data_IF_354834576927
#
_entry.id   IF_354834576927
#
_cell.length_a   1.000
_cell.length_b   1.000
_cell.length_c   1.000
_cell.angle_alpha   90.00
_cell.angle_beta   90.00
_cell.angle_gamma   90.00
#
_symmetry.space_group_name_H-M   'P 1'
#
loop_
_entity.id
_entity.type
_entity.pdbx_description
1 polymer ?
#
# COMPACT_ATOMS: atom_id res chain seq x y z
N UNK A 1 -19.73 -21.10 -4.10
CA UNK A 1 -18.73 -19.77 -5.06
C UNK A 1 -17.52 -19.22 -3.71
N UNK A 2 -16.27 -19.85 -4.04
CA UNK A 2 -15.19 -19.59 -3.25
C UNK A 2 -15.02 -18.11 -2.56
N UNK A 3 -15.50 -19.25 -0.61
CA UNK A 3 -14.55 -19.00 0.00
C UNK A 3 -12.91 -18.89 0.28
N UNK A 4 -12.79 -17.38 -0.69
CA UNK A 4 -11.45 -17.64 -0.70
C UNK A 4 -10.63 -17.19 0.34
N UNK A 5 -10.29 -17.93 1.27
CA UNK A 5 -10.10 -17.65 3.34
C UNK A 5 -8.57 -16.77 2.92
N UNK A 6 -8.07 -16.03 2.13
CA UNK A 6 -6.77 -15.89 2.14
C UNK A 6 -6.64 -14.08 2.61
N UNK A 7 -6.06 -13.44 3.39
CA UNK A 7 -5.40 -12.29 3.57
C UNK A 7 -4.58 -12.31 2.27
N UNK A 8 -4.79 -10.53 2.05
CA UNK A 8 -3.20 -9.99 1.11
C UNK A 8 -2.26 -9.65 2.67
N UNK A 9 -1.04 -10.15 2.15
CA UNK A 9 -0.77 -10.22 3.16
C UNK A 9 1.03 -8.71 2.76
N UNK A 10 0.70 -7.96 3.38
CA UNK A 10 1.48 -6.59 3.75
C UNK A 10 2.33 -6.58 4.55
N UNK A 11 3.85 -7.12 4.19
CA UNK A 11 4.85 -6.59 5.27
C UNK A 11 5.89 -5.67 5.02
N UNK A 12 5.68 -4.60 6.12
CA UNK A 12 6.50 -3.21 5.63
C UNK A 12 7.78 -3.45 5.87
N UNK A 13 8.44 -4.51 6.55
CA UNK A 13 9.69 -4.73 7.02
C UNK A 13 10.67 -5.34 5.16
N UNK A 14 9.21 -5.66 4.18
CA UNK A 14 9.93 -5.72 3.03
C UNK A 14 9.02 -5.58 2.03
N UNK A 15 8.61 -4.11 2.10
CA UNK A 15 7.28 -3.38 1.47
C UNK A 15 6.67 -3.61 -0.10
N UNK A 16 7.83 -3.99 -0.72
CA UNK A 16 7.41 -3.33 -2.20
C UNK A 16 8.45 -5.46 -3.06
N UNK A 17 7.52 -5.41 -3.79
CA UNK A 17 8.60 -6.70 -4.37
C UNK A 17 9.11 -6.48 -5.65
N UNK A 18 9.15 -5.96 -6.11
CA UNK A 18 9.82 -5.32 -7.71
C UNK A 18 10.79 -3.75 -6.98
N UNK A 19 11.55 -3.30 -8.28
CA UNK A 19 13.01 -2.42 -7.92
C UNK A 19 12.16 -1.59 -9.44
N UNK A 20 11.57 -1.52 -10.18
CA UNK A 20 11.62 -0.88 -11.54
C UNK A 20 10.40 -0.39 -11.24
N UNK A 21 9.63 0.45 -12.02
CA UNK A 21 8.62 1.16 -12.54
C UNK A 21 7.83 0.55 -11.76
N UNK A 22 6.68 1.48 -11.03
CA UNK A 22 5.73 1.25 -10.14
C UNK A 22 4.40 0.54 -11.22
N UNK A 23 4.07 1.08 -12.21
CA UNK A 23 3.39 0.00 -13.26
C UNK A 23 3.18 -1.68 -13.00
N UNK A 24 4.53 -2.28 -12.57
CA UNK A 24 4.93 -3.56 -12.15
C UNK A 24 4.35 -4.33 -10.68
N UNK A 25 4.67 -3.17 -10.08
CA UNK A 25 3.94 -3.74 -8.27
C UNK A 25 1.98 -3.50 -8.67
N UNK A 26 1.93 -2.46 -9.47
CA UNK A 26 0.49 -2.25 -9.76
C UNK A 26 0.10 -3.50 -10.75
N UNK A 27 0.39 -4.22 -11.25
CA UNK A 27 -0.03 -5.22 -12.02
C UNK A 27 -0.17 -6.97 -10.70
N UNK A 28 1.10 -6.48 -9.98
CA UNK A 28 1.20 -7.51 -8.61
C UNK A 28 -0.39 -7.52 -8.06
N UNK A 29 -0.52 -6.59 -7.41
CA UNK A 29 -1.45 -5.61 -6.79
C UNK A 29 -3.10 -6.09 -7.36
N UNK A 30 -3.43 -6.71 -8.74
CA UNK A 30 -3.79 -6.06 -9.81
C UNK A 30 -5.00 -4.83 -9.70
N UNK A 31 -4.20 -3.66 -9.75
CA UNK A 31 -4.88 -2.95 -9.44
C UNK A 31 -5.10 -2.03 -11.10
N UNK A 32 -6.92 -1.65 -10.95
CA UNK A 32 -6.86 -1.78 -11.91
C UNK A 32 -7.21 0.18 -11.98
N UNK A 33 -7.15 0.20 -13.99
CA UNK A 33 -6.78 1.55 -14.05
C UNK A 33 -7.76 2.74 -13.52
N UNK A 34 -9.08 2.15 -13.35
CA UNK A 34 -9.89 3.55 -12.67
C UNK A 34 -9.33 3.76 -11.19
N UNK A 35 -8.61 3.00 -11.16
CA UNK A 35 -8.43 3.06 -9.37
C UNK A 35 -6.46 3.51 -9.30
N UNK A 36 -5.97 4.07 -10.76
CA UNK A 36 -4.55 3.71 -10.16
C UNK A 36 -4.68 5.60 -10.05
N UNK A 37 -5.32 6.55 -10.86
CA UNK A 37 -5.25 8.30 -10.48
C UNK A 37 -5.21 8.45 -8.40
N UNK A 38 -6.80 7.71 -8.23
CA UNK A 38 -6.88 7.83 -6.95
C UNK A 38 -5.82 7.04 -5.78
N UNK A 39 -5.12 5.70 -6.26
CA UNK A 39 -3.68 5.26 -5.60
C UNK A 39 -2.57 6.37 -5.32
N UNK A 40 -2.42 6.65 -6.78
CA UNK A 40 -1.35 7.75 -6.58
C UNK A 40 -1.34 9.17 -6.13
N UNK A 41 -2.84 9.85 -5.74
CA UNK A 41 -3.40 10.89 -5.39
C UNK A 41 -2.60 10.55 -4.17
N UNK A 42 -3.57 9.77 -3.64
CA UNK A 42 -3.74 9.27 -1.94
C UNK A 42 -2.40 8.88 -1.29
N UNK A 43 -1.42 8.39 -2.16
CA UNK A 43 0.00 8.28 -1.89
C UNK A 43 0.73 9.64 -1.85
N UNK A 44 0.19 10.45 -2.80
CA UNK A 44 0.82 12.14 -3.14
C UNK A 44 0.83 12.98 -1.21
N UNK A 45 -0.61 12.45 -1.49
CA UNK A 45 -1.28 13.22 -0.14
C UNK A 45 -0.52 12.43 1.20
N UNK A 46 -0.09 11.30 1.20
CA UNK A 46 0.23 11.29 2.57
C UNK A 46 1.80 11.10 2.53
N UNK A 47 2.41 11.23 1.36
CA UNK A 47 3.86 10.69 1.61
C UNK A 47 4.47 12.49 1.11
N UNK A 48 3.77 12.95 0.90
CA UNK A 48 4.49 14.48 0.18
C UNK A 48 4.87 14.50 -1.17
N UNK A 49 4.93 13.41 -1.65
CA UNK A 49 5.58 13.03 -2.78
C UNK A 49 4.62 12.74 -4.09
N UNK A 50 4.93 13.63 -5.34
CA UNK A 50 3.99 12.83 -7.06
C UNK A 50 4.98 11.42 -7.16
N UNK A 51 4.17 10.82 -7.46
CA UNK A 51 4.46 9.80 -8.32
C UNK A 51 3.42 9.45 -9.45
N UNK A 52 4.40 8.54 -10.71
CA UNK A 52 3.69 8.11 -11.81
C UNK A 52 3.62 6.97 -12.04
N UNK A 53 2.90 5.69 -12.69
CA UNK A 53 3.01 5.12 -13.14
C UNK A 53 4.71 4.44 -13.90
N UNK A 54 5.57 4.97 -14.80
CA UNK A 54 6.66 4.58 -14.90
C UNK A 54 8.01 4.86 -13.86
N UNK A 55 7.84 5.91 -12.47
CA UNK A 55 9.02 6.07 -11.58
C UNK A 55 9.09 5.00 -11.08
N UNK A 56 10.53 5.07 -10.74
CA UNK A 56 11.73 3.60 -10.42
C UNK A 56 11.33 3.74 -8.83
N UNK A 57 10.34 2.76 -8.43
CA UNK A 57 10.42 2.55 -6.83
C UNK A 57 11.32 1.89 -6.14
N UNK A 58 12.44 1.20 -6.26
CA UNK A 58 14.05 1.24 -5.64
C UNK A 58 14.26 3.01 -5.37
N UNK A 59 13.80 4.01 -5.84
CA UNK A 59 14.15 5.23 -5.22
C UNK A 59 13.37 5.76 -4.52
N UNK A 60 12.41 5.24 -4.19
CA UNK A 60 11.86 5.98 -2.52
C UNK A 60 12.35 5.25 -1.23
N UNK A 61 12.23 6.29 -0.34
CA UNK A 61 12.53 6.00 0.94
C UNK A 61 11.87 5.34 1.69
N UNK A 62 12.25 4.30 2.81
CA UNK A 62 11.54 3.35 3.57
C UNK A 62 10.15 3.54 3.55
N UNK A 63 9.73 4.47 4.31
CA UNK A 63 8.59 5.16 5.11
C UNK A 63 8.05 5.75 3.53
N UNK A 64 8.17 6.14 2.42
CA UNK A 64 7.42 6.13 1.32
C UNK A 64 7.09 4.78 0.62
N UNK A 65 7.94 3.81 0.69
CA UNK A 65 7.58 2.25 0.28
C UNK A 65 6.54 1.77 1.11
N UNK A 66 6.39 1.66 2.64
CA UNK A 66 5.75 1.20 3.20
C UNK A 66 4.04 2.27 2.70
N UNK A 67 4.22 3.73 2.92
CA UNK A 67 2.62 3.97 2.71
C UNK A 67 1.91 3.62 1.36
N UNK A 68 3.06 3.01 0.13
CA UNK A 68 3.12 2.36 -1.04
C UNK A 68 2.28 1.78 -1.13
N UNK A 69 3.06 0.32 -0.50
CA UNK A 69 2.61 -1.00 -0.21
C UNK A 69 0.62 -0.62 0.45
N UNK A 70 0.71 0.33 1.55
CA UNK A 70 -0.32 0.72 2.15
C UNK A 70 -1.42 0.65 1.24
N UNK A 71 -1.46 1.51 0.43
CA UNK A 71 -1.86 2.07 -0.95
C UNK A 71 -2.12 0.97 -1.90
N UNK A 72 -1.50 0.50 -2.37
CA UNK A 72 -1.40 -0.77 -3.52
C UNK A 72 -2.55 -2.05 -2.31
N UNK A 73 -2.20 -2.44 -1.44
CA UNK A 73 -3.00 -3.13 -0.61
C UNK A 73 -4.43 -2.51 -0.75
N UNK A 74 -4.78 -1.35 -0.27
CA UNK A 74 -5.92 -0.58 -0.20
C UNK A 74 -6.77 -0.74 -1.50
N UNK A 75 -6.11 -0.21 -2.71
CA UNK A 75 -6.46 -0.28 -3.76
C UNK A 75 -6.86 -2.04 -4.30
N UNK A 76 -6.37 -3.05 -4.22
CA UNK A 76 -6.14 -4.22 -4.66
C UNK A 76 -7.73 -4.83 -4.17
N UNK A 77 -8.05 -5.20 -4.92
CA UNK A 77 -9.18 -6.11 -5.09
C UNK A 77 -9.68 -7.31 -3.77
N UNK A 78 -8.51 -7.31 -2.84
CA UNK A 78 -8.62 -8.36 -1.44
C UNK A 78 -9.50 -7.30 -0.96
N UNK A 79 -10.20 -8.03 -0.06
CA UNK A 79 -11.62 -8.12 1.02
C UNK A 79 -10.92 -7.80 2.42
N UNK A 80 -9.88 -8.85 2.56
CA UNK A 80 -9.15 -9.00 3.69
C UNK A 80 -7.70 -8.00 3.41
N UNK A 81 -7.17 -7.24 3.93
CA UNK A 81 -5.63 -7.10 4.66
C UNK A 81 -4.96 -7.43 5.62
N UNK A 82 -3.55 -8.41 5.77
CA UNK A 82 -3.01 -8.42 7.12
C UNK A 82 -1.71 -7.59 6.39
N UNK A 83 -1.78 -6.54 7.56
CA UNK A 83 -0.21 -5.83 7.62
C UNK A 83 0.66 -6.07 8.68
N UNK A 84 1.91 -6.49 9.19
CA UNK A 84 2.95 -6.75 9.52
C UNK A 84 3.68 -5.06 9.75
N UNK A 85 3.95 -4.61 10.78
CA UNK A 85 5.29 -3.79 10.92
C UNK A 85 4.25 -2.26 10.71
N UNK A 86 3.66 -1.86 10.55
CA UNK A 86 2.63 -0.83 9.56
C UNK A 86 3.44 0.13 10.06
N UNK A 87 3.85 0.85 10.90
CA UNK A 87 4.79 1.60 11.92
C UNK A 87 5.80 1.48 11.54
N UNK A 88 6.46 0.53 10.60
CA UNK A 88 8.31 0.47 10.27
C UNK A 88 8.31 1.53 9.34
N UNK A 89 9.20 2.05 9.41
CA UNK A 89 9.71 3.43 9.02
C UNK A 89 9.14 4.58 8.57
N UNK A 90 7.84 5.07 9.83
CA UNK A 90 7.09 5.67 9.53
C UNK A 90 7.14 6.86 10.34
N UNK A 91 7.40 7.89 10.34
CA UNK A 91 7.02 8.96 11.43
C UNK A 91 5.74 8.89 11.89
N UNK A 92 5.25 9.77 12.88
CA UNK A 92 3.97 9.01 13.59
C UNK A 92 2.76 10.28 12.83
N UNK A 93 2.66 11.29 12.39
CA UNK A 93 1.87 11.75 11.54
C UNK A 93 1.33 10.41 10.21
N UNK A 94 2.40 10.27 9.52
CA UNK A 94 2.21 9.75 8.23
C UNK A 94 1.31 8.36 8.64
N UNK A 95 2.21 7.35 9.72
CA UNK A 95 1.35 6.20 10.52
C UNK A 95 -0.20 6.68 10.75
N UNK A 96 -0.21 7.59 11.58
CA UNK A 96 -2.09 8.12 11.68
C UNK A 96 -3.00 8.38 10.40
N UNK A 97 -1.96 8.68 9.63
CA UNK A 97 -3.36 8.95 8.37
C UNK A 97 -2.98 7.93 7.48
N UNK A 98 -1.87 7.32 7.38
CA UNK A 98 -1.97 5.85 6.63
C UNK A 98 -3.35 4.88 7.63
N UNK A 99 -3.08 4.38 8.86
CA UNK A 99 -3.85 3.82 9.74
C UNK A 99 -5.70 4.56 9.29
N UNK A 100 -5.61 5.55 9.10
CA UNK A 100 -6.90 6.09 8.83
C UNK A 100 -7.56 5.87 7.50
N UNK A 101 -7.04 5.75 6.79
CA UNK A 101 -7.12 5.68 5.61
C UNK A 101 -7.53 4.14 5.53
N UNK A 102 -7.00 3.40 5.85
CA UNK A 102 -7.04 1.61 5.80
C UNK A 102 -8.15 1.42 6.78
N UNK A 103 -8.52 1.91 7.94
CA UNK A 103 -9.65 2.15 8.50
C UNK A 103 -11.17 2.30 8.05
N UNK A 104 -11.11 3.78 7.34
CA UNK A 104 -12.28 3.84 6.64
C UNK A 104 -12.45 3.49 5.18
N UNK A 105 -11.84 2.18 4.71
CA UNK A 105 -12.21 1.86 3.44
C UNK A 105 -12.71 0.80 3.36
N UNK A 106 -13.56 0.14 4.48
CA UNK A 106 -13.92 -0.93 4.39
C UNK A 106 -14.03 -2.09 4.30
N UNK A 107 -12.65 -2.71 4.34
CA UNK A 107 -12.21 -3.55 4.08
C UNK A 107 -12.00 -4.23 5.56
N UNK A 108 -11.80 -5.52 5.44
CA UNK A 108 -11.27 -6.40 6.78
C UNK A 108 -9.82 -6.58 7.46
N UNK A 109 -9.19 -5.59 8.27
CA UNK A 109 -8.10 -4.94 8.56
C UNK A 109 -7.59 -6.17 9.65
N UNK A 110 -6.07 -7.17 9.64
CA UNK A 110 -5.76 -7.42 10.35
C UNK A 110 -4.04 -6.83 10.73
N UNK A 111 -3.48 -6.56 11.73
CA UNK A 111 -2.28 -5.57 12.39
C UNK A 111 -1.72 -6.60 13.12
N UNK A 112 -0.63 -6.79 12.86
CA UNK A 112 0.57 -7.71 13.75
C UNK A 112 1.52 -6.73 13.57
N UNK A 113 2.48 -6.32 14.83
CA UNK A 113 3.55 -5.36 15.31
C UNK A 113 4.44 -5.95 16.37
N UNK A 114 5.86 -5.71 16.38
CA UNK A 114 7.09 -6.55 16.70
C UNK A 114 7.77 -5.78 17.50
#
# INVERSE_FOLDING_TARGET
MDNNIGFLFANANHALICSGPLWEEMLLYNIREEDQDRLLATFTAISGKAISPTDIISQLSGGQKVILLACLALYSPASRLHFVDLKHSLDADKYAHTLQLLQDSGKQLHFEEF
#
